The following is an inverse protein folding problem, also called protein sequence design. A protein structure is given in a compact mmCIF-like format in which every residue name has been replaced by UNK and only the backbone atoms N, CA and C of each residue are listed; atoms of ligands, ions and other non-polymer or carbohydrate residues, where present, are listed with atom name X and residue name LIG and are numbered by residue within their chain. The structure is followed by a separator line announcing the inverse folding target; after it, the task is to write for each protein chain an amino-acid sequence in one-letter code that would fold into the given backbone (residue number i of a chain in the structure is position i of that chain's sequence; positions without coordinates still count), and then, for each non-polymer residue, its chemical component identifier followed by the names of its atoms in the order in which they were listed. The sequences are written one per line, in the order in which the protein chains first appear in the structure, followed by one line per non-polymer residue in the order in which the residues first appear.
data_IF_191954903674
#
_entry.id   IF_191954903674
#
_cell.length_a   1.000
_cell.length_b   1.000
_cell.length_c   1.000
_cell.angle_alpha   90.00
_cell.angle_beta   90.00
_cell.angle_gamma   90.00
#
_symmetry.space_group_name_H-M   'P 1'
#
loop_
_entity.id
_entity.type
_entity.pdbx_description
1 polymer ?
#
# COMPACT_ATOMS: atom_id res chain seq x y z
N UNK A 1 5.48 11.00 17.05
CA UNK A 1 7.24 10.12 16.97
C UNK A 1 7.84 11.00 15.37
N UNK A 2 7.43 10.26 13.68
CA UNK A 2 7.98 10.56 13.13
C UNK A 2 7.89 11.85 12.74
N UNK A 3 6.45 12.33 12.75
CA UNK A 3 6.17 13.70 12.03
C UNK A 3 7.14 14.77 13.19
N UNK A 4 7.33 14.49 14.77
CA UNK A 4 7.95 15.38 15.56
C UNK A 4 9.22 15.40 15.21
N UNK A 5 9.82 14.30 14.89
CA UNK A 5 11.22 14.28 14.50
C UNK A 5 11.76 15.29 13.02
N UNK A 6 10.54 15.15 11.92
CA UNK A 6 10.42 15.50 10.84
C UNK A 6 10.53 17.18 11.37
N UNK A 7 9.93 17.94 12.06
CA UNK A 7 9.63 19.19 12.70
C UNK A 7 11.26 19.79 12.95
N UNK A 8 12.14 18.85 13.79
CA UNK A 8 13.28 19.35 14.14
C UNK A 8 14.69 19.01 13.38
N UNK A 9 14.15 17.74 12.53
CA UNK A 9 15.47 17.39 11.40
C UNK A 9 15.29 17.60 9.88
N UNK A 10 14.14 18.01 9.51
CA UNK A 10 13.45 18.44 8.59
C UNK A 10 12.92 17.40 7.71
N UNK A 11 12.63 18.06 6.21
CA UNK A 11 11.33 16.78 5.37
C UNK A 11 12.32 15.73 4.75
N UNK A 12 13.90 15.16 5.52
CA UNK A 12 14.51 14.11 4.84
C UNK A 12 15.24 13.98 5.90
N UNK A 13 14.94 12.71 6.46
CA UNK A 13 15.60 12.05 7.90
C UNK A 13 16.03 11.02 7.27
N UNK A 14 17.75 10.14 7.92
CA UNK A 14 17.98 9.15 8.05
C UNK A 14 17.92 8.82 9.50
N UNK A 15 17.31 7.63 9.40
CA UNK A 15 16.90 6.81 10.93
C UNK A 15 17.67 5.36 10.50
N UNK A 16 17.46 4.62 11.85
CA UNK A 16 18.08 3.42 11.70
C UNK A 16 16.95 2.33 12.66
N UNK A 17 16.08 1.96 11.99
CA UNK A 17 15.25 0.77 12.60
C UNK A 17 15.86 -0.04 13.06
N UNK A 18 16.32 -0.39 14.46
CA UNK A 18 17.28 -1.65 14.58
C UNK A 18 18.32 -1.62 13.73
N UNK A 19 18.62 -2.76 13.46
CA UNK A 19 20.11 -2.96 12.16
C UNK A 19 19.57 -2.45 11.20
N UNK A 20 18.24 -1.89 10.14
CA UNK A 20 18.32 -1.41 9.05
C UNK A 20 18.32 0.21 8.93
N UNK A 21 19.47 0.43 7.80
CA UNK A 21 19.06 2.68 7.91
C UNK A 21 17.80 2.39 7.03
N UNK A 22 17.42 3.85 7.02
CA UNK A 22 15.74 4.15 6.67
C UNK A 22 16.65 5.58 6.22
N UNK A 23 15.90 5.80 4.98
CA UNK A 23 15.21 7.25 4.49
C UNK A 23 13.91 7.80 5.13
N UNK A 24 13.50 8.11 5.93
CA UNK A 24 12.13 9.19 6.03
C UNK A 24 11.92 10.28 5.41
N UNK A 25 10.85 10.42 4.53
CA UNK A 25 10.37 11.35 3.83
C UNK A 25 9.16 12.34 3.97
N UNK A 26 8.97 13.50 4.52
CA UNK A 26 8.23 13.80 5.48
C UNK A 26 7.11 15.07 4.80
N UNK A 27 7.82 15.30 3.51
CA UNK A 27 6.74 16.43 3.12
C UNK A 27 6.37 16.22 1.75
N UNK A 28 5.67 16.60 0.96
CA UNK A 28 4.39 16.57 -0.08
C UNK A 28 5.39 16.50 -1.30
N UNK A 29 6.79 17.60 -1.04
CA UNK A 29 7.37 17.40 -2.76
C UNK A 29 8.29 16.85 -2.33
N UNK A 30 8.76 16.13 -1.07
CA UNK A 30 9.65 14.97 -1.62
C UNK A 30 9.28 13.65 -1.31
N UNK A 31 7.94 13.62 -1.45
CA UNK A 31 6.78 12.46 -1.61
C UNK A 31 6.85 12.16 -2.96
N UNK A 32 6.87 13.51 -3.38
CA UNK A 32 6.57 13.45 -5.39
C UNK A 32 8.05 13.10 -6.03
N UNK A 33 9.02 13.52 -5.27
CA UNK A 33 10.32 13.45 -5.68
C UNK A 33 10.33 11.66 -5.73
N UNK A 34 9.86 10.96 -5.05
CA UNK A 34 10.08 9.26 -4.72
C UNK A 34 9.10 8.84 -5.18
N UNK A 35 7.80 9.29 -5.34
CA UNK A 35 6.64 8.58 -5.93
C UNK A 35 6.62 8.84 -7.03
N UNK A 36 7.00 9.92 -7.79
CA UNK A 36 6.53 10.26 -9.03
C UNK A 36 7.33 10.32 -9.81
N UNK A 37 9.03 11.50 -9.29
CA UNK A 37 9.81 11.61 -10.23
C UNK A 37 10.96 10.61 -10.57
N UNK A 38 11.04 10.15 -8.99
CA UNK A 38 12.09 8.90 -9.45
C UNK A 38 11.24 7.31 -8.90
N UNK A 39 10.54 7.29 -9.68
CA UNK A 39 8.98 6.11 -9.15
C UNK A 39 9.60 4.75 -9.48
N UNK A 40 10.73 4.20 -10.73
CA UNK A 40 11.33 3.65 -11.00
C UNK A 40 12.56 3.03 -10.01
N UNK A 41 12.68 4.14 -9.56
CA UNK A 41 14.64 3.96 -8.55
C UNK A 41 14.09 3.65 -7.38
N UNK A 42 12.93 3.91 -6.68
CA UNK A 42 12.10 3.34 -5.30
C UNK A 42 11.05 2.33 -5.82
N UNK A 43 10.58 1.74 -7.06
CA UNK A 43 9.97 0.93 -7.45
C UNK A 43 9.52 -0.45 -6.50
N UNK A 44 10.84 -0.81 -6.24
CA UNK A 44 11.59 -1.61 -5.42
C UNK A 44 11.09 -1.98 -3.74
N UNK A 45 10.67 -3.11 -3.11
CA UNK A 45 10.32 -3.13 -1.77
C UNK A 45 11.84 -4.12 -1.20
N UNK A 46 12.28 -3.44 -0.06
CA UNK A 46 13.20 -4.27 0.83
C UNK A 46 12.99 -5.46 1.00
N UNK A 47 14.28 -6.04 0.88
CA UNK A 47 14.18 -7.67 1.61
C UNK A 47 12.97 -7.99 2.72
N UNK A 48 12.18 -9.06 3.20
CA UNK A 48 11.56 -9.42 4.40
C UNK A 48 11.02 -11.04 4.42
N UNK A 49 11.07 -11.21 5.74
CA UNK A 49 10.59 -12.34 5.67
C UNK A 49 9.27 -12.80 5.37
N UNK A 50 8.29 -11.99 5.33
CA UNK A 50 7.01 -12.03 4.16
C UNK A 50 7.09 -12.24 3.60
N UNK A 51 7.91 -11.23 2.80
CA UNK A 51 8.21 -11.12 1.54
C UNK A 51 8.56 -12.98 0.86
N UNK A 52 9.12 -13.24 1.71
CA UNK A 52 9.57 -14.76 1.23
C UNK A 52 8.65 -15.55 1.84
N UNK A 53 7.77 -15.94 2.69
CA UNK A 53 6.85 -16.89 3.30
C UNK A 53 5.88 -16.56 3.21
N UNK A 54 5.57 -15.24 2.99
CA UNK A 54 3.80 -14.88 3.23
C UNK A 54 3.46 -14.88 1.44
N UNK A 55 3.99 -14.13 1.05
CA UNK A 55 4.09 -13.31 -0.54
C UNK A 55 4.58 -14.50 -1.60
N UNK A 56 4.37 -15.71 -1.56
CA UNK A 56 5.19 -16.86 -2.70
C UNK A 56 6.39 -16.52 -2.82
N UNK A 57 7.55 -16.64 -2.09
CA UNK A 57 8.60 -15.66 -2.60
C UNK A 57 8.74 -14.50 -3.41
N UNK A 58 7.79 -13.69 -3.01
CA UNK A 58 7.93 -12.55 -3.59
C UNK A 58 7.30 -12.65 -5.10
N UNK A 59 6.22 -13.29 -4.97
CA UNK A 59 5.01 -13.59 -6.24
C UNK A 59 4.10 -12.77 -6.85
N UNK A 60 3.33 -12.23 -4.90
CA UNK A 60 2.33 -11.14 -5.21
C UNK A 60 2.56 -9.90 -5.62
N UNK A 61 1.48 -9.19 -5.90
CA UNK A 61 1.70 -7.92 -6.54
C UNK A 61 1.81 -7.04 -5.48
N UNK A 62 2.41 -6.97 -4.25
CA UNK A 62 2.67 -6.15 -2.72
C UNK A 62 4.05 -5.74 -2.58
N UNK A 63 4.90 -7.20 -3.09
CA UNK A 63 6.04 -7.42 -2.54
C UNK A 63 7.28 -7.79 -3.89
N UNK A 64 6.19 -8.07 -4.81
CA UNK A 64 7.14 -8.75 -6.15
C UNK A 64 8.18 -7.40 -6.59
N UNK A 65 9.42 -7.59 -6.74
CA UNK A 65 10.71 -6.56 -7.39
C UNK A 65 10.35 -5.87 -8.68
N UNK A 66 9.82 -4.82 -8.82
CA UNK A 66 9.75 -4.24 -9.95
C UNK A 66 10.25 -5.11 -11.13
N UNK A 67 9.41 -5.45 -12.46
CA UNK A 67 9.78 -6.13 -13.68
C UNK A 67 9.02 -6.87 -14.49
N UNK A 68 9.01 -7.62 -15.14
CA UNK A 68 7.67 -8.07 -16.34
C UNK A 68 6.71 -8.75 -15.41
N UNK A 69 7.31 -9.48 -14.64
CA UNK A 69 6.06 -10.19 -14.12
C UNK A 69 4.98 -9.26 -13.55
N UNK A 70 5.52 -8.01 -12.51
CA UNK A 70 4.99 -7.29 -11.47
C UNK A 70 4.35 -6.31 -12.64
N UNK A 71 4.91 -6.18 -13.73
CA UNK A 71 3.80 -5.05 -14.39
C UNK A 71 2.56 -5.71 -15.25
N UNK A 72 2.96 -7.12 -15.87
CA UNK A 72 2.12 -7.99 -16.32
C UNK A 72 0.55 -8.21 -15.05
N UNK A 73 1.07 -8.90 -13.68
CA UNK A 73 0.22 -9.01 -12.88
C UNK A 73 -0.50 -7.69 -12.65
N UNK A 74 0.04 -6.53 -12.22
CA UNK A 74 -0.51 -5.40 -12.02
C UNK A 74 -1.57 -4.62 -13.44
N UNK A 75 -1.33 -5.08 -14.65
CA UNK A 75 -1.91 -4.68 -15.74
C UNK A 75 -3.13 -5.46 -15.37
N UNK A 76 -3.03 -6.77 -15.67
CA UNK A 76 -4.40 -7.63 -15.44
C UNK A 76 -5.25 -7.29 -14.16
N UNK A 77 -4.84 -7.25 -13.25
CA UNK A 77 -5.24 -6.49 -11.49
C UNK A 77 -5.82 -5.00 -11.39
N UNK A 78 -5.32 -4.24 -12.69
CA UNK A 78 -6.25 -3.10 -12.95
C UNK A 78 -7.39 -2.99 -14.23
N UNK A 79 -7.16 -3.85 -14.70
CA UNK A 79 -8.08 -4.34 -15.76
C UNK A 79 -8.90 -5.20 -15.71
N UNK A 80 -8.58 -6.28 -14.75
CA UNK A 80 -10.12 -6.93 -14.80
C UNK A 80 -10.97 -7.09 -13.41
N UNK A 81 -9.75 -6.55 -12.27
CA UNK A 81 -10.49 -6.54 -10.90
C UNK A 81 -10.77 -5.27 -10.18
N UNK A 82 -10.21 -4.22 -10.95
CA UNK A 82 -9.83 -3.01 -10.41
C UNK A 82 -10.47 -1.79 -11.56
N UNK A 83 -11.16 -2.44 -12.68
CA UNK A 83 -12.15 -1.27 -13.47
C UNK A 83 -12.77 -0.52 -12.93
N UNK A 84 -13.44 0.57 -13.67
CA UNK A 84 -14.42 0.88 -13.04
C UNK A 84 -16.11 0.08 -13.26
N UNK A 85 -16.01 -0.89 -14.88
CA UNK A 85 -16.73 -1.60 -14.91
C UNK A 85 -16.87 -2.71 -13.53
N UNK A 86 -16.22 -3.34 -13.72
CA UNK A 86 -15.59 -4.50 -12.38
C UNK A 86 -16.17 -3.83 -11.22
N UNK A 87 -15.38 -2.42 -10.71
CA UNK A 87 -16.38 -2.11 -9.56
C UNK A 87 -17.73 -1.98 -9.32
N UNK A 88 -18.29 -1.71 -10.56
CA UNK A 88 -19.80 -1.12 -10.92
C UNK A 88 -20.48 -2.53 -10.68
N UNK A 89 -20.15 -3.49 -11.14
CA UNK A 89 -20.80 -4.79 -11.19
C UNK A 89 -21.21 -5.67 -9.95
N UNK A 90 -19.67 -5.33 -8.76
CA UNK A 90 -19.92 -5.23 -7.17
C UNK A 90 -20.68 -4.23 -6.49
N UNK A 91 -21.23 -3.47 -6.66
CA UNK A 91 -22.05 -2.57 -6.55
C UNK A 91 -22.74 -2.94 -4.77
N UNK A 92 -23.96 -3.83 -5.90
CA UNK A 92 -25.26 -4.43 -4.95
C UNK A 92 -24.82 -5.32 -3.62
N UNK A 93 -23.85 -6.22 -4.20
CA UNK A 93 -23.21 -6.77 -2.88
C UNK A 93 -21.92 -6.32 -1.88
N UNK A 94 -21.50 -5.03 -2.47
CA UNK A 94 -21.20 -3.54 -1.38
C UNK A 94 -22.18 -3.07 -0.44
N UNK A 95 -23.26 -3.11 -1.36
CA UNK A 95 -24.56 -2.56 -0.80
C UNK A 95 -24.90 -3.20 0.41
N UNK A 96 -25.03 -4.58 0.05
CA UNK A 96 -25.85 -5.66 0.89
C UNK A 96 -25.15 -5.49 2.32
N UNK A 97 -23.78 -5.87 2.02
CA UNK A 97 -22.42 -6.19 3.28
C UNK A 97 -22.35 -5.07 3.99
N UNK A 98 -22.54 -3.79 3.30
CA UNK A 98 -22.85 -2.30 4.20
C UNK A 98 -23.99 -2.62 5.11
N UNK A 99 -25.27 -2.64 4.48
CA UNK A 99 -26.44 -2.88 5.69
C UNK A 99 -26.28 -3.98 6.49
N UNK A 100 -26.10 -5.28 6.33
CA UNK A 100 -25.56 -5.90 7.33
C UNK A 100 -24.57 -5.65 8.30
N UNK A 101 -23.30 -5.17 7.87
CA UNK A 101 -22.57 -4.41 8.91
C UNK A 101 -23.42 -3.32 9.87
N UNK A 102 -23.82 -2.45 8.88
CA UNK A 102 -24.95 -1.29 10.32
C UNK A 102 -25.87 -1.78 10.76
N UNK A 103 -26.65 -2.83 10.70
CA UNK A 103 -27.84 -3.62 11.12
C UNK A 103 -26.84 -4.12 12.59
N UNK A 104 -25.47 -5.07 12.04
CA UNK A 104 -24.94 -5.49 13.05
C UNK A 104 -24.39 -4.43 14.32
N UNK A 105 -24.15 -3.44 14.09
CA UNK A 105 -23.74 -2.73 15.18
C UNK A 105 -24.90 -2.15 15.92
N UNK A 106 -26.01 -1.68 14.82
CA UNK A 106 -27.12 -1.00 15.36
C UNK A 106 -27.71 -2.40 16.74
N UNK A 107 -27.69 -3.14 16.71
CA UNK A 107 -28.14 -4.19 17.52
C UNK A 107 -27.01 -4.46 18.61
N UNK A 108 -25.85 -4.13 18.14
CA UNK A 108 -24.65 -4.05 19.47
C UNK A 108 -24.91 -2.89 20.32
N UNK A 109 -25.44 -2.52 20.10
CA UNK A 109 -25.84 -0.64 20.66
C UNK A 109 -27.03 -0.78 21.32
N UNK A 110 -27.99 -1.23 20.60
CA UNK A 110 -29.68 -0.86 21.48
C UNK A 110 -29.65 -2.20 22.77
N UNK A 111 -28.64 -2.82 23.33
CA UNK A 111 -28.18 -3.59 24.48
C UNK A 111 -27.54 -2.99 25.55
#
# INVERSE_FOLDING_TARGET
ILYDLSKQYGPIMFLRFGSLPCVVVSSSDMAKEFLKTHDLVFANRPSSAAGEHIAYYYKNLGMSPYGPYWRHMRKICVMELLSAKRIESFRSIREAELLLAVRSVWEKSSK
#
